data_IF_732493535610
#
_entry.id   IF_732493535610
#
_cell.length_a   1.000
_cell.length_b   1.000
_cell.length_c   1.000
_cell.angle_alpha   90.00
_cell.angle_beta   90.00
_cell.angle_gamma   90.00
#
_symmetry.space_group_name_H-M   'P 1'
#
loop_
_entity.id
_entity.type
_entity.pdbx_description
1 polymer ?
#
# COMPACT_ATOMS: atom_id res chain seq x y z
N UNK A 1 11.79 20.05 -3.44
CA UNK A 1 12.29 19.14 -3.18
C UNK A 1 13.22 18.23 -4.49
N UNK A 2 14.19 17.92 -3.41
CA UNK A 2 15.36 16.90 -4.40
C UNK A 2 14.63 15.47 -4.59
N UNK A 3 14.37 15.60 -6.07
CA UNK A 3 13.93 14.44 -6.58
C UNK A 3 15.02 13.08 -6.38
N UNK A 4 16.11 13.66 -6.06
CA UNK A 4 17.32 13.01 -6.59
C UNK A 4 17.71 11.98 -5.43
N UNK A 5 16.64 12.01 -4.46
CA UNK A 5 16.89 10.75 -3.52
C UNK A 5 15.68 10.08 -3.65
N UNK A 6 14.92 9.73 -4.37
CA UNK A 6 13.80 8.75 -4.96
C UNK A 6 14.51 7.76 -5.18
N UNK A 7 14.79 6.28 -5.06
CA UNK A 7 15.17 5.28 -5.32
C UNK A 7 14.20 4.98 -6.73
N UNK A 8 14.97 5.91 -7.59
CA UNK A 8 13.76 5.40 -8.93
C UNK A 8 14.34 3.95 -9.41
N UNK A 9 13.20 3.54 -9.64
CA UNK A 9 13.97 2.16 -10.20
C UNK A 9 14.03 2.18 -11.36
N UNK A 10 15.36 2.17 -12.13
CA UNK A 10 15.92 2.41 -13.76
C UNK A 10 14.69 1.63 -14.59
N UNK A 11 13.98 0.32 -14.08
CA UNK A 11 12.79 -0.38 -14.88
C UNK A 11 11.91 -0.79 -13.68
N UNK A 12 10.75 -0.41 -14.01
CA UNK A 12 9.70 -0.92 -13.19
C UNK A 12 9.13 -2.32 -13.12
N UNK A 13 9.43 -3.38 -12.18
CA UNK A 13 9.16 -4.92 -12.42
C UNK A 13 7.41 -4.99 -13.37
N UNK A 14 8.36 -5.88 -14.08
CA UNK A 14 7.15 -6.67 -15.20
C UNK A 14 6.03 -7.03 -14.37
N UNK A 15 6.53 -7.36 -13.00
CA UNK A 15 4.46 -7.64 -12.80
C UNK A 15 3.79 -6.84 -12.56
N UNK A 16 4.52 -5.12 -12.34
CA UNK A 16 3.39 -4.77 -12.11
C UNK A 16 1.87 -4.07 -13.37
N UNK A 17 2.46 -4.52 -14.18
CA UNK A 17 1.98 -4.08 -15.50
C UNK A 17 0.38 -5.46 -15.53
N UNK A 18 0.51 -6.40 -14.69
CA UNK A 18 -0.32 -7.48 -14.67
C UNK A 18 -1.32 -6.94 -13.64
N UNK A 19 -1.40 -5.68 -12.46
CA UNK A 19 -2.43 -5.11 -12.08
C UNK A 19 -3.72 -4.75 -13.34
N UNK A 20 -4.94 -4.87 -13.30
CA UNK A 20 -6.05 -4.53 -14.26
C UNK A 20 -5.77 -3.17 -14.11
N UNK A 21 -6.19 -2.46 -15.63
CA UNK A 21 -6.89 -1.33 -15.71
C UNK A 21 -7.76 -0.74 -16.04
N UNK A 22 -8.91 -2.08 -16.45
CA UNK A 22 -9.98 -1.72 -16.87
C UNK A 22 -11.27 -2.74 -15.92
N UNK A 23 -12.40 -2.31 -15.34
CA UNK A 23 -13.06 -2.78 -14.46
C UNK A 23 -13.49 -3.91 -15.14
N UNK A 24 -13.23 -4.57 -16.05
CA UNK A 24 -13.81 -5.57 -17.05
C UNK A 24 -13.14 -7.04 -16.75
N UNK A 25 -13.65 -7.80 -16.03
CA UNK A 25 -12.62 -9.27 -15.41
C UNK A 25 -13.09 -10.18 -16.53
N UNK A 26 -13.71 -10.03 -17.53
CA UNK A 26 -14.44 -10.97 -18.17
C UNK A 26 -13.99 -10.84 -19.70
N UNK A 27 -13.18 -11.99 -20.11
CA UNK A 27 -13.17 -11.62 -22.01
C UNK A 27 -14.25 -11.36 -22.65
N UNK A 28 -15.20 -11.83 -22.18
CA UNK A 28 -16.83 -11.95 -22.83
C UNK A 28 -17.60 -10.39 -22.55
N UNK A 29 -18.19 -9.57 -23.44
CA UNK A 29 -18.90 -8.08 -23.13
C UNK A 29 -19.74 -8.36 -21.97
N UNK A 30 -19.62 -7.42 -20.76
CA UNK A 30 -21.11 -7.36 -20.08
C UNK A 30 -22.33 -7.27 -20.02
N UNK A 31 -22.98 -8.10 -20.19
CA UNK A 31 -24.45 -8.45 -20.24
C UNK A 31 -25.50 -7.11 -20.06
N UNK A 32 -24.88 -6.50 -19.36
CA UNK A 32 -25.33 -4.80 -18.87
C UNK A 32 -25.12 -3.56 -19.43
N UNK A 33 -23.79 -3.52 -19.85
CA UNK A 33 -23.14 -2.34 -20.85
C UNK A 33 -22.77 -2.50 -21.70
N UNK A 34 -22.61 -3.97 -22.55
CA UNK A 34 -22.21 -4.42 -23.84
C UNK A 34 -21.00 -3.96 -23.75
N UNK A 35 -20.70 -3.23 -23.93
CA UNK A 35 -18.84 -2.43 -23.90
C UNK A 35 -18.94 -1.98 -23.12
N UNK A 36 -17.91 -2.64 -22.46
CA UNK A 36 -17.17 -2.54 -21.30
C UNK A 36 -15.17 -1.83 -21.87
N UNK A 37 -15.44 -1.36 -23.10
CA UNK A 37 -14.21 -0.33 -23.32
C UNK A 37 -14.26 0.57 -23.08
N UNK A 38 -15.13 1.18 -21.89
CA UNK A 38 -15.23 2.76 -21.62
C UNK A 38 -15.19 2.32 -19.93
N UNK A 39 -14.76 1.38 -19.86
CA UNK A 39 -14.05 1.02 -17.93
C UNK A 39 -15.76 0.91 -17.30
N UNK A 40 -16.38 0.52 -18.01
CA UNK A 40 -18.41 0.98 -17.60
C UNK A 40 -18.68 2.24 -16.76
N UNK A 41 -17.71 3.53 -17.38
CA UNK A 41 -18.08 4.83 -16.50
C UNK A 41 -19.05 5.50 -16.95
N UNK A 42 -20.21 4.74 -17.74
CA UNK A 42 -21.33 5.31 -18.21
C UNK A 42 -22.81 4.40 -17.67
N UNK A 43 -22.36 3.71 -16.88
CA UNK A 43 -22.81 2.19 -16.74
C UNK A 43 -23.48 2.85 -15.42
N UNK A 44 -24.74 2.59 -15.28
CA UNK A 44 -25.48 3.47 -13.67
C UNK A 44 -25.45 2.06 -12.85
N UNK A 45 -25.30 0.56 -13.04
CA UNK A 45 -25.28 -0.62 -12.60
C UNK A 45 -23.99 -0.98 -11.71
N UNK A 46 -22.95 -0.45 -12.80
CA UNK A 46 -21.28 -0.87 -12.44
C UNK A 46 -20.73 0.51 -11.61
N UNK A 47 -21.21 1.92 -11.78
CA UNK A 47 -20.90 2.92 -10.85
C UNK A 47 -21.63 2.87 -9.16
N UNK A 48 -22.56 2.30 -9.23
CA UNK A 48 -22.77 1.92 -7.20
C UNK A 48 -22.61 -0.22 -6.95
N UNK A 49 -21.56 -0.49 -8.03
CA UNK A 49 -20.60 -1.37 -7.16
C UNK A 49 -21.70 -2.62 -7.55
N UNK A 50 -22.69 -2.55 -7.90
CA UNK A 50 -24.39 -3.97 -8.26
C UNK A 50 -24.16 -4.65 -9.47
N UNK A 51 -23.10 -4.38 -10.50
CA UNK A 51 -22.80 -5.27 -11.97
C UNK A 51 -21.97 -6.67 -10.92
N UNK A 52 -22.58 -7.46 -10.94
CA UNK A 52 -21.59 -8.68 -10.65
C UNK A 52 -20.92 -9.21 -11.96
N UNK A 53 -20.53 -8.47 -12.87
CA UNK A 53 -19.80 -8.94 -13.88
C UNK A 53 -18.70 -7.48 -13.87
N UNK A 54 -18.41 -6.63 -13.40
CA UNK A 54 -17.45 -5.63 -13.61
C UNK A 54 -17.25 -5.32 -12.29
N UNK A 55 -15.93 -5.82 -11.95
CA UNK A 55 -14.98 -5.87 -10.55
C UNK A 55 -14.53 -3.99 -10.96
N UNK A 56 -14.35 -3.27 -10.08
CA UNK A 56 -13.40 -1.98 -10.21
C UNK A 56 -12.03 -2.59 -9.83
N UNK A 57 -11.59 -2.36 -10.60
CA UNK A 57 -10.01 -2.32 -10.34
C UNK A 57 -9.01 -2.12 -8.31
N UNK A 58 -9.12 -2.84 -7.64
CA UNK A 58 -8.29 -2.36 -6.11
C UNK A 58 -7.30 -1.98 -6.79
N UNK A 59 -6.44 -2.47 -7.17
CA UNK A 59 -5.27 -2.18 -7.90
C UNK A 59 -4.75 -2.00 -8.98
N UNK A 60 -4.52 -0.91 -9.74
CA UNK A 60 -3.91 -0.54 -10.86
C UNK A 60 -2.65 -0.40 -10.77
N UNK A 61 -2.01 -0.79 -12.04
CA UNK A 61 -0.34 -0.39 -12.51
C UNK A 61 0.10 0.66 -11.54
N UNK A 62 -0.20 1.74 -12.41
CA UNK A 62 0.19 3.20 -11.41
C UNK A 62 -0.06 3.04 -9.84
N UNK A 63 -1.40 2.75 -9.49
CA UNK A 63 -1.75 2.60 -8.00
C UNK A 63 -0.33 1.82 -6.81
N UNK A 64 -0.09 0.63 -7.94
CA UNK A 64 0.79 -0.35 -7.26
C UNK A 64 1.82 0.33 -7.37
N UNK A 65 2.77 0.81 -8.69
CA UNK A 65 3.77 1.37 -8.56
C UNK A 65 4.16 2.70 -7.20
N UNK A 66 3.22 3.38 -6.86
CA UNK A 66 2.78 4.10 -6.03
C UNK A 66 3.06 3.54 -4.47
N UNK A 67 2.68 2.72 -4.54
CA UNK A 67 2.44 1.79 -3.23
C UNK A 67 4.12 1.02 -2.91
N UNK A 68 4.77 0.55 -4.13
CA UNK A 68 6.06 0.31 -4.53
C UNK A 68 7.14 1.39 -3.74
N UNK A 69 7.10 2.16 -4.68
CA UNK A 69 8.13 3.06 -3.81
C UNK A 69 7.95 3.64 -2.64
N UNK A 70 6.94 4.06 -1.99
CA UNK A 70 6.25 4.10 -0.93
C UNK A 70 7.25 3.19 -0.12
N UNK A 71 6.71 2.01 -0.16
CA UNK A 71 7.47 0.66 0.39
C UNK A 71 9.16 0.43 0.33
N UNK A 72 9.44 0.78 -0.44
CA UNK A 72 10.71 1.08 -0.66
C UNK A 72 11.95 2.52 -0.12
N UNK A 73 11.21 3.53 -0.68
CA UNK A 73 11.45 4.32 0.78
C UNK A 73 11.59 4.33 1.72
N UNK A 74 10.15 4.11 2.14
CA UNK A 74 9.98 3.69 4.10
C UNK A 74 11.09 2.64 4.64
N UNK A 75 11.29 1.98 3.61
CA UNK A 75 12.10 0.54 4.20
C UNK A 75 13.86 1.18 4.14
N UNK A 76 14.10 1.99 3.00
CA UNK A 76 15.51 2.81 2.82
C UNK A 76 15.39 3.73 4.40
N UNK A 77 14.39 4.78 4.37
CA UNK A 77 14.28 5.49 5.57
C UNK A 77 15.07 4.77 6.97
N UNK A 78 14.24 3.28 7.15
CA UNK A 78 14.23 2.77 8.69
C UNK A 78 15.64 2.32 8.38
N UNK A 79 16.26 1.76 7.44
CA UNK A 79 17.54 1.19 7.91
C UNK A 79 18.84 2.20 7.73
N UNK A 80 18.52 3.51 6.88
CA UNK A 80 19.14 4.55 7.20
C UNK A 80 19.33 4.97 8.78
N UNK A 81 18.13 5.04 8.99
CA UNK A 81 18.39 5.56 10.63
C UNK A 81 18.23 4.34 11.89
N UNK A 82 18.32 3.00 11.27
CA UNK A 82 18.50 2.34 11.94
C UNK A 82 20.01 1.73 12.76
N UNK A 83 21.12 2.62 12.55
CA UNK A 83 22.26 2.86 13.35
C UNK A 83 21.98 3.88 14.67
N UNK A 84 21.33 4.59 14.78
CA UNK A 84 20.99 5.53 15.62
C UNK A 84 19.96 5.44 16.24
N UNK A 85 18.97 4.14 16.30
CA UNK A 85 17.49 3.70 16.76
C UNK A 85 17.86 3.17 18.20
N UNK A 86 17.04 3.28 19.48
CA UNK A 86 16.81 2.54 20.39
C UNK A 86 16.48 1.56 20.55
N UNK A 87 15.67 1.42 19.07
CA UNK A 87 15.29 0.20 19.21
C UNK A 87 15.07 -0.82 17.72
N UNK A 88 16.01 -0.73 17.12
CA UNK A 88 16.84 -1.33 16.06
C UNK A 88 16.23 -2.30 15.65
N UNK A 89 15.73 -3.58 16.31
CA UNK A 89 15.16 -4.91 16.25
C UNK A 89 13.72 -4.56 15.90
N UNK A 90 12.61 -3.86 16.06
CA UNK A 90 11.14 -3.33 15.96
C UNK A 90 11.64 -2.61 14.51
N UNK A 91 12.61 -1.79 14.12
CA UNK A 91 13.05 -1.05 13.12
C UNK A 91 13.06 -2.09 11.75
N UNK A 92 14.19 -3.06 12.22
CA UNK A 92 14.27 -4.11 10.97
C UNK A 92 13.10 -5.31 10.98
N UNK A 93 12.33 -5.52 11.81
CA UNK A 93 10.94 -6.08 11.57
C UNK A 93 9.79 -5.28 10.73
N UNK A 94 10.05 -4.10 10.56
CA UNK A 94 9.45 -2.98 9.88
C UNK A 94 9.57 -2.99 8.27
N UNK A 95 11.40 -2.88 8.08
CA UNK A 95 12.18 -2.93 7.18
C UNK A 95 11.82 -4.04 5.88
N UNK A 96 11.63 -5.04 6.71
CA UNK A 96 11.29 -6.74 5.96
C UNK A 96 10.17 -6.29 6.05
N UNK A 97 8.98 -5.88 6.59
CA UNK A 97 7.49 -6.34 6.17
C UNK A 97 7.34 -5.23 4.80
N UNK A 98 8.01 -4.34 5.02
CA UNK A 98 7.91 -3.32 3.71
C UNK A 98 8.39 -3.96 2.30
N UNK A 99 9.63 -4.62 2.82
CA UNK A 99 10.36 -5.17 1.31
C UNK A 99 9.22 -6.53 1.29
N UNK A 100 8.81 -7.13 2.06
CA UNK A 100 7.78 -8.42 1.59
C UNK A 100 6.41 -7.82 1.02
N UNK A 101 6.11 -7.10 1.48
CA UNK A 101 4.63 -6.28 0.75
C UNK A 101 5.32 -5.76 -0.53
N UNK A 102 6.41 -5.13 -0.98
CA UNK A 102 6.98 -5.00 -1.57
C UNK A 102 7.31 -5.51 -2.72
N UNK A 103 7.98 -6.46 -2.49
CA UNK A 103 8.33 -8.25 -3.26
C UNK A 103 6.66 -8.61 -3.96
N UNK A 104 5.94 -8.49 -3.60
CA UNK A 104 4.61 -8.93 -3.39
C UNK A 104 4.53 -8.21 -4.77
N UNK A 105 3.77 -6.88 -4.74
CA UNK A 105 3.65 -5.93 -5.64
C UNK A 105 3.97 -5.92 -7.09
N UNK A 106 5.34 -6.09 -7.03
CA UNK A 106 6.74 -6.24 -7.65
C UNK A 106 6.72 -7.37 -8.51
N UNK A 107 6.07 -8.79 -8.06
CA UNK A 107 5.20 -9.44 -8.82
C UNK A 107 4.41 -9.80 -9.37
N UNK A 108 3.31 -8.59 -9.24
CA UNK A 108 1.85 -8.61 -9.71
C UNK A 108 1.56 -9.41 -8.97
N UNK A 109 1.55 -9.57 -7.70
CA UNK A 109 0.86 -10.43 -6.57
C UNK A 109 0.39 -8.96 -5.43
N UNK A 110 -1.19 -9.23 -5.51
CA UNK A 110 -2.24 -8.35 -4.05
C UNK A 110 -1.13 -8.33 -3.03
N UNK A 111 -1.18 -7.83 -2.46
CA UNK A 111 -0.45 -7.81 -0.69
C UNK A 111 -1.22 -8.59 0.31
N UNK A 112 -0.72 -9.47 1.09
CA UNK A 112 -1.93 -10.21 1.89
C UNK A 112 -1.09 -10.18 3.15
N UNK A 113 -1.66 -9.26 4.17
CA UNK A 113 -0.35 -8.92 5.26
C UNK A 113 -0.91 -10.22 6.29
N UNK A 114 0.05 -10.06 6.91
CA UNK A 114 -0.49 -11.58 7.67
C UNK A 114 -0.45 -11.71 9.20
N UNK A 115 0.34 -10.13 9.72
CA UNK A 115 0.75 -10.17 10.80
C UNK A 115 0.11 -8.60 11.19
N UNK A 116 0.66 -8.04 12.63
CA UNK A 116 -0.02 -6.33 12.99
C UNK A 116 1.14 -5.82 12.27
N UNK A 117 1.90 -6.08 12.18
CA UNK A 117 3.37 -5.36 11.73
C UNK A 117 3.49 -4.80 9.85
N UNK A 118 2.68 -5.87 9.50
CA UNK A 118 2.34 -6.05 8.07
C UNK A 118 1.34 -5.69 7.42
N UNK A 119 0.50 -5.13 9.01
CA UNK A 119 -0.72 -4.38 8.48
C UNK A 119 -0.64 -2.79 8.41
N UNK A 120 0.52 -2.79 9.54
CA UNK A 120 1.10 -1.31 9.86
C UNK A 120 1.80 -0.59 8.48
N UNK A 121 2.65 -1.99 8.25
CA UNK A 121 3.00 -1.16 7.13
C UNK A 121 2.45 -1.00 5.95
N UNK A 122 1.57 -1.64 5.77
CA UNK A 122 0.65 -1.87 4.57
C UNK A 122 0.00 -0.47 4.58
N UNK A 123 -0.59 0.24 5.84
CA UNK A 123 -1.29 1.35 6.02
C UNK A 123 -0.10 2.43 5.47
N UNK A 124 0.78 2.09 6.09
CA UNK A 124 1.63 3.18 5.99
C UNK A 124 2.44 3.65 4.69
N UNK A 125 2.37 2.65 3.59
CA UNK A 125 2.42 2.73 2.29
C UNK A 125 1.34 2.65 1.69
N UNK A 126 -0.46 2.87 1.90
CA UNK A 126 -1.00 3.47 1.31
C UNK A 126 -0.89 5.20 1.53
N UNK A 127 -0.94 5.31 2.98
CA UNK A 127 -0.94 6.77 3.28
C UNK A 127 0.58 7.70 2.39
N UNK A 128 1.94 6.94 2.43
CA UNK A 128 2.82 7.51 1.33
C UNK A 128 2.53 7.73 0.19
N UNK A 129 2.17 6.86 -0.09
CA UNK A 129 1.68 6.64 -1.82
C UNK A 129 0.32 7.52 -2.31
N UNK A 130 -0.46 8.22 -1.22
CA UNK A 130 -1.73 8.78 -1.58
C UNK A 130 -0.88 10.83 -1.60
N UNK A 131 -0.09 10.69 -0.82
CA UNK A 131 1.05 11.82 -0.87
C UNK A 131 1.54 12.08 -1.95
N UNK A 132 2.60 10.77 -1.91
CA UNK A 132 3.29 10.77 -3.18
C UNK A 132 2.99 10.81 -4.94
N UNK A 133 1.60 10.27 -4.50
CA UNK A 133 1.08 10.38 -6.11
C UNK A 133 0.77 12.11 -6.37
N UNK A 134 -0.20 12.98 -5.47
CA UNK A 134 -0.56 14.23 -5.51
C UNK A 134 0.92 14.80 -6.09
N UNK A 135 1.92 14.46 -5.72
CA UNK A 135 3.11 15.18 -5.95
C UNK A 135 3.96 15.12 -7.59
N UNK A 136 4.12 13.73 -8.30
CA UNK A 136 4.99 13.15 -8.93
C UNK A 136 4.76 12.14 -9.32
N UNK A 137 3.15 11.45 -8.95
CA UNK A 137 2.68 10.42 -9.28
C UNK A 137 2.89 10.47 -11.12
N UNK A 138 2.33 11.10 -12.21
CA UNK A 138 2.58 11.99 -13.60
C UNK A 138 3.54 11.11 -13.94
N UNK A 139 4.56 11.74 -13.12
CA UNK A 139 6.25 11.75 -13.49
C UNK A 139 6.55 10.55 -13.60
N UNK A 140 6.35 9.86 -12.08
CA UNK A 140 6.98 8.34 -12.14
C UNK A 140 5.92 7.05 -12.68
N UNK A 141 4.65 7.24 -12.97
CA UNK A 141 4.00 6.46 -14.14
C UNK A 141 3.33 6.93 -15.60
N UNK A 142 4.46 8.21 -15.66
CA UNK A 142 4.00 8.58 -17.11
C UNK A 142 4.09 6.97 -18.24
N UNK A 143 4.89 6.12 -18.29
CA UNK A 143 5.02 4.91 -19.18
C UNK A 143 4.25 3.53 -18.76
N UNK A 144 2.91 4.12 -17.60
CA UNK A 144 2.46 2.52 -17.26
C UNK A 144 1.24 3.14 -17.83
N UNK A 145 -0.04 1.95 -18.12
CA UNK A 145 -1.40 2.47 -18.84
C UNK A 145 -1.98 2.90 -17.83
N UNK A 146 -2.71 3.91 -18.48
CA UNK A 146 -3.51 4.90 -17.40
C UNK A 146 -4.85 4.31 -17.17
N UNK A 147 -5.71 4.38 -16.10
CA UNK A 147 -6.85 3.68 -15.53
C UNK A 147 -7.78 4.85 -15.03
N UNK A 148 -8.74 5.06 -15.07
CA UNK A 148 -9.95 5.45 -13.88
C UNK A 148 -9.89 5.70 -12.88
N UNK A 149 -9.42 4.68 -12.70
CA UNK A 149 -9.20 3.78 -11.06
C UNK A 149 -7.89 4.21 -10.34
N UNK A 150 -7.01 4.64 -11.72
CA UNK A 150 -5.79 4.99 -10.83
C UNK A 150 -5.79 6.07 -9.48
N UNK A 151 -4.86 6.01 -8.63
CA UNK A 151 -4.57 6.46 -7.34
C UNK A 151 -6.33 6.39 -6.61
N UNK A 152 -6.97 5.18 -6.68
CA UNK A 152 -8.55 5.43 -5.73
C UNK A 152 -8.05 4.83 -4.20
N UNK A 153 -6.60 4.75 -3.34
CA UNK A 153 -6.24 4.74 -2.35
C UNK A 153 -7.10 4.64 -1.18
N UNK A 154 -8.19 5.23 -1.09
CA UNK A 154 -9.21 5.00 0.19
C UNK A 154 -9.71 3.57 -0.04
N UNK A 155 -10.21 2.80 -1.18
CA UNK A 155 -10.80 1.62 -0.89
C UNK A 155 -9.36 0.65 -0.71
N UNK A 156 -7.97 0.82 -1.11
CA UNK A 156 -7.14 0.06 -0.49
C UNK A 156 -7.36 -0.10 0.89
N UNK A 157 -7.67 0.45 1.79
CA UNK A 157 -8.01 0.44 3.33
C UNK A 157 -9.19 -0.78 3.32
N UNK A 158 -10.18 -0.67 2.74
CA UNK A 158 -10.85 -1.78 2.95
C UNK A 158 -10.89 -3.19 1.98
N UNK A 159 -9.98 -3.35 1.34
CA UNK A 159 -9.60 -4.18 -0.18
C UNK A 159 -8.35 -5.31 0.21
N UNK A 160 -6.89 -4.14 1.26
CA UNK A 160 -6.19 -4.82 1.70
C UNK A 160 -5.87 -5.24 2.64
N UNK A 161 -6.10 -4.33 3.90
CA UNK A 161 -6.34 -4.92 5.25
C UNK A 161 -7.36 -5.65 5.52
N UNK A 162 -7.27 -6.93 6.38
CA UNK A 162 -7.98 -7.31 6.69
C UNK A 162 -9.32 -6.85 7.73
N UNK A 163 -8.79 -5.91 8.70
CA UNK A 163 -9.45 -5.61 9.88
C UNK A 163 -8.54 -3.91 10.46
N UNK A 164 -8.98 -3.64 11.01
CA UNK A 164 -9.14 -2.21 11.68
C UNK A 164 -8.06 -2.04 12.82
N UNK A 165 -7.23 -3.29 13.14
CA UNK A 165 -6.25 -3.17 14.56
C UNK A 165 -5.14 -2.19 14.31
N UNK A 166 -5.00 -2.16 13.33
CA UNK A 166 -3.87 -1.41 13.07
C UNK A 166 -3.79 0.51 13.04
N UNK A 167 -4.99 0.53 12.84
CA UNK A 167 -5.28 2.11 12.84
C UNK A 167 -5.06 2.70 14.03
N UNK A 168 -5.32 2.32 15.27
CA UNK A 168 -5.59 3.12 16.51
C UNK A 168 -3.71 3.63 16.84
N UNK A 169 -2.68 2.81 16.38
CA UNK A 169 -1.40 3.09 16.35
C UNK A 169 -0.77 3.85 15.10
N UNK A 170 -1.37 3.99 14.17
CA UNK A 170 -0.92 5.03 13.18
C UNK A 170 -1.82 6.31 13.24
N UNK A 171 -2.90 5.95 13.85
CA UNK A 171 -3.73 7.57 13.91
C UNK A 171 -2.79 8.01 15.53
N UNK A 172 -2.93 7.72 16.57
CA UNK A 172 -2.32 8.44 17.52
C UNK A 172 -0.71 8.78 17.53
N UNK A 173 0.28 7.84 16.50
CA UNK A 173 1.39 8.53 15.68
C UNK A 173 0.99 9.78 15.10
N UNK A 174 0.04 9.44 14.28
CA UNK A 174 0.10 10.94 13.24
C UNK A 174 -0.64 12.18 14.25
N UNK A 175 -1.56 11.84 15.35
CA UNK A 175 -2.10 12.89 16.02
C UNK A 175 -0.87 13.75 17.19
N UNK A 176 0.02 12.77 17.25
CA UNK A 176 0.94 13.22 18.85
C UNK A 176 2.16 14.28 17.38
N UNK A 177 2.65 14.33 16.03
CA UNK A 177 3.40 14.52 16.10
C UNK A 177 2.92 15.72 14.04
N UNK A 178 2.02 15.42 13.95
CA UNK A 178 1.48 16.48 13.20
C UNK A 178 1.47 16.26 11.38
N UNK A 179 1.49 16.73 10.49
CA UNK A 179 1.61 16.30 9.14
C UNK A 179 3.10 16.66 8.48
N UNK A 180 3.96 16.23 9.68
CA UNK A 180 5.43 16.08 9.07
C UNK A 180 5.16 14.81 7.86
N UNK A 181 5.52 14.43 6.73
CA UNK A 181 6.27 13.49 5.82
C UNK A 181 6.86 12.00 6.44
N UNK A 182 8.00 12.96 7.24
CA UNK A 182 9.07 11.87 7.89
C UNK A 182 8.02 11.24 9.15
N UNK A 183 8.00 9.88 8.78
CA UNK A 183 7.14 9.18 10.04
C UNK A 183 8.05 8.67 11.33
N UNK A 184 7.92 9.02 11.92
CA UNK A 184 8.59 8.93 13.70
C UNK A 184 8.47 7.34 13.97
N UNK A 185 9.01 6.34 13.41
CA UNK A 185 9.08 5.20 13.90
C UNK A 185 9.77 4.81 15.23
N UNK A 186 10.43 5.46 15.72
CA UNK A 186 10.51 5.59 17.49
C UNK A 186 9.11 5.72 18.28
N UNK A 187 8.75 6.65 17.87
CA UNK A 187 7.22 7.12 18.40
C UNK A 187 6.25 5.88 17.84
N UNK A 188 6.06 5.10 16.83
CA UNK A 188 5.02 4.03 16.74
C UNK A 188 5.81 2.64 17.90
N UNK A 189 6.53 2.62 17.78
CA UNK A 189 7.69 1.65 18.32
C UNK A 189 6.69 1.87 20.00
N UNK A 190 6.90 2.86 20.69
CA UNK A 190 6.26 3.64 21.78
C UNK A 190 5.10 3.01 22.09
N UNK A 191 4.52 3.66 20.73
CA UNK A 191 2.75 3.67 20.96
C UNK A 191 2.14 1.82 20.77
N UNK A 192 2.97 1.18 19.81
CA UNK A 192 2.67 -0.69 19.62
C UNK A 192 2.99 -1.10 21.30
N UNK A 193 4.25 -0.66 21.94
CA UNK A 193 5.01 -1.05 23.11
C UNK A 193 3.92 -0.74 24.75
N UNK A 194 3.41 0.33 24.43
CA UNK A 194 2.65 0.66 25.44
C UNK A 194 1.04 0.21 25.32
N UNK A 195 0.57 0.16 23.97
CA UNK A 195 -0.79 -0.54 24.08
C UNK A 195 -0.88 -2.00 24.63
N UNK A 196 0.45 -2.35 24.36
CA UNK A 196 0.67 -3.69 24.45
C UNK A 196 1.36 -4.34 25.43
N UNK A 197 1.55 -4.26 26.50
CA UNK A 197 1.73 -4.37 27.77
C UNK A 197 1.02 -5.57 28.51
N UNK A 198 0.15 -6.60 27.43
CA UNK A 198 0.28 -7.97 27.21
C UNK A 198 0.87 -8.63 26.46
N UNK A 199 1.92 -8.21 25.91
CA UNK A 199 3.01 -8.72 24.84
C UNK A 199 2.98 -10.72 25.06
N UNK A 200 3.36 -11.05 26.56
CA UNK A 200 3.48 -12.14 26.59
C UNK A 200 2.93 -13.49 26.14
N UNK A 201 1.42 -13.03 25.52
CA UNK A 201 0.80 -14.31 24.72
C UNK A 201 1.03 -13.75 22.91
N UNK A 202 1.92 -13.08 22.44
CA UNK A 202 2.12 -12.80 20.84
C UNK A 202 3.37 -13.41 20.50
N UNK A 203 4.65 -13.61 21.11
CA UNK A 203 5.45 -15.00 20.98
C UNK A 203 5.42 -16.29 20.54
N UNK A 204 4.29 -16.61 21.33
CA UNK A 204 4.01 -18.22 21.59
C UNK A 204 3.19 -18.43 20.03
N UNK A 205 2.91 -17.59 18.99
CA UNK A 205 2.41 -18.04 17.83
C UNK A 205 3.72 -17.90 16.65
N UNK A 206 4.60 -17.93 17.02
CA UNK A 206 5.87 -17.49 15.93
C UNK A 206 6.34 -18.58 16.04
N UNK A 207 6.85 -19.47 16.80
CA UNK A 207 7.77 -20.41 17.06
C UNK A 207 6.74 -21.67 16.65
N UNK A 208 5.21 -21.72 16.10
CA UNK A 208 4.39 -23.00 16.01
C UNK A 208 4.34 -23.90 14.70
N UNK A 209 4.99 -23.17 14.13
CA UNK A 209 4.85 -23.58 12.27
C UNK A 209 6.22 -23.46 11.41
#
# INVERSE_FOLDING_TARGET
>A
MNTDLLPLPGRLPAGIERFPVTACGSPAPCPVCHECAADCADCVVCERDACPHCRVPDLTPRTATMLVVAGLTLAHDLRTAMLASARPVFRNHLARAFETLTEALERGERPRPRSLIEQLCLHLMIRYATDLACDVGETLCANLPYSDYDYYFYRLYDTLLPDDRHEPYVEETVRTRGCERVFDFDHLAEVVHRSESSWVLFESTVDAN
#
